data_IF_674391607641
#
_entry.id   IF_674391607641
#
_cell.length_a   1.000
_cell.length_b   1.000
_cell.length_c   1.000
_cell.angle_alpha   90.00
_cell.angle_beta   90.00
_cell.angle_gamma   90.00
#
_symmetry.space_group_name_H-M   'P 1'
#
loop_
_entity.id
_entity.type
_entity.pdbx_description
1 polymer ?
#
# COMPACT_ATOMS: atom_id res chain seq x y z
N UNK A 1 -19.22 -1.93 20.13
CA UNK A 1 -20.25 -1.97 20.66
C UNK A 1 -20.24 -2.00 22.40
N UNK A 2 -19.08 -2.79 22.89
CA UNK A 2 -19.23 -2.57 25.06
C UNK A 2 -18.93 -1.61 25.22
N UNK A 3 -18.23 -0.41 24.64
CA UNK A 3 -18.04 0.66 25.62
C UNK A 3 -19.33 1.24 25.91
N UNK A 4 -20.00 1.56 24.69
CA UNK A 4 -21.31 1.90 25.29
C UNK A 4 -22.32 1.94 26.46
N UNK A 5 -22.07 -0.08 26.77
CA UNK A 5 -23.48 -0.56 26.97
C UNK A 5 -22.56 -0.35 29.16
N UNK A 6 -21.50 0.05 29.59
CA UNK A 6 -21.21 0.25 30.18
C UNK A 6 -21.52 1.91 30.97
N UNK A 7 -21.90 2.44 29.89
CA UNK A 7 -22.42 3.79 30.29
C UNK A 7 -23.71 4.11 30.15
N UNK A 8 -24.40 3.09 28.71
CA UNK A 8 -25.63 3.23 29.26
C UNK A 8 -26.55 1.66 28.95
N UNK A 9 -26.45 0.61 29.89
CA UNK A 9 -26.21 -0.57 29.54
C UNK A 9 -27.77 -0.73 28.62
N UNK A 10 -29.08 -0.14 28.91
CA UNK A 10 -30.30 -0.31 28.04
C UNK A 10 -30.48 0.46 26.72
N UNK A 11 -29.36 0.81 26.40
CA UNK A 11 -29.12 1.33 24.76
C UNK A 11 -29.21 0.45 23.64
N UNK A 12 -30.71 0.85 23.11
CA UNK A 12 -30.45 -0.21 21.76
C UNK A 12 -29.25 0.12 21.03
N UNK A 13 -29.05 -1.13 20.11
CA UNK A 13 -27.61 -1.34 19.09
C UNK A 13 -28.13 -0.34 18.17
N UNK A 14 -29.71 -0.10 17.53
CA UNK A 14 -29.79 0.72 16.39
C UNK A 14 -29.59 2.42 16.99
N UNK A 15 -29.74 2.64 17.91
CA UNK A 15 -29.27 3.94 18.99
C UNK A 15 -28.10 4.05 18.87
N UNK A 16 -27.43 3.18 19.08
CA UNK A 16 -25.72 3.23 19.37
C UNK A 16 -25.56 3.71 17.13
N UNK A 17 -26.12 2.90 16.50
CA UNK A 17 -25.75 2.78 14.74
C UNK A 17 -26.16 4.30 14.42
N UNK A 18 -27.17 4.93 14.50
CA UNK A 18 -27.23 5.97 14.88
C UNK A 18 -27.06 7.38 15.08
N UNK A 19 -26.21 7.05 16.40
CA UNK A 19 -25.25 8.09 16.43
C UNK A 19 -23.86 8.11 16.22
N UNK A 20 -23.38 6.95 15.94
CA UNK A 20 -22.19 6.70 15.33
C UNK A 20 -22.46 7.18 13.63
N UNK A 21 -23.35 6.98 12.89
CA UNK A 21 -23.42 7.55 11.55
C UNK A 21 -24.04 9.23 11.68
N UNK A 22 -24.24 9.72 12.61
CA UNK A 22 -24.67 11.24 13.16
C UNK A 22 -23.09 11.89 12.92
N UNK A 23 -22.06 11.18 13.83
CA UNK A 23 -20.96 11.50 14.02
C UNK A 23 -19.76 11.53 12.76
N UNK A 24 -20.13 10.52 11.86
CA UNK A 24 -19.64 10.53 10.81
C UNK A 24 -20.02 11.33 10.11
N UNK A 25 -21.84 11.72 9.74
CA UNK A 25 -21.71 12.53 8.91
C UNK A 25 -21.29 13.84 9.18
N UNK A 26 -21.22 14.36 10.76
CA UNK A 26 -20.36 15.77 11.02
C UNK A 26 -19.39 15.53 10.98
N UNK A 27 -18.02 14.61 10.60
CA UNK A 27 -16.83 14.56 10.51
C UNK A 27 -15.96 14.13 11.61
N UNK A 28 -16.93 13.98 12.64
CA UNK A 28 -16.29 13.97 13.99
C UNK A 28 -16.06 12.43 14.12
N UNK A 29 -16.07 11.64 13.19
CA UNK A 29 -15.73 10.10 12.79
C UNK A 29 -15.18 10.08 11.68
N UNK A 30 -14.17 9.39 11.22
CA UNK A 30 -14.02 8.69 10.15
C UNK A 30 -14.12 7.12 10.42
N UNK A 31 -14.69 6.58 9.25
CA UNK A 31 -14.66 4.83 8.75
C UNK A 31 -13.53 4.23 8.87
N UNK A 32 -12.84 3.54 9.36
CA UNK A 32 -11.66 2.90 8.96
C UNK A 32 -11.84 1.50 8.95
N UNK A 33 -12.67 0.76 8.98
CA UNK A 33 -13.09 -0.75 9.08
C UNK A 33 -14.57 -1.34 9.25
N UNK A 34 -14.86 -2.25 9.53
CA UNK A 34 -15.67 -2.78 9.87
C UNK A 34 -16.07 -2.56 11.30
N UNK A 35 -17.06 -1.56 11.83
CA UNK A 35 -17.28 -1.19 13.31
C UNK A 35 -15.85 -1.03 13.75
N UNK A 36 -14.77 -0.11 12.96
CA UNK A 36 -13.69 0.48 13.48
C UNK A 36 -13.78 2.18 12.84
N UNK A 37 -13.81 2.82 13.91
CA UNK A 37 -13.53 4.55 13.61
C UNK A 37 -12.66 5.13 14.08
N UNK A 38 -12.06 6.53 13.58
CA UNK A 38 -10.93 7.35 13.76
C UNK A 38 -11.79 8.91 14.36
N UNK A 39 -10.98 9.34 15.19
CA UNK A 39 -11.78 10.66 15.41
C UNK A 39 -11.16 11.60 14.36
N UNK A 40 -12.19 12.82 14.00
CA UNK A 40 -11.68 13.42 12.82
C UNK A 40 -12.16 13.21 11.45
N UNK A 41 -11.69 13.88 10.51
CA UNK A 41 -11.46 13.46 9.19
C UNK A 41 -10.33 12.77 8.91
N UNK A 42 -10.56 11.93 8.25
CA UNK A 42 -9.38 10.54 7.83
C UNK A 42 -8.30 11.53 6.67
N UNK A 43 -7.00 11.55 7.03
CA UNK A 43 -6.23 12.13 6.53
C UNK A 43 -5.99 10.74 5.23
N UNK A 44 -6.13 10.88 4.06
CA UNK A 44 -6.21 9.72 3.20
C UNK A 44 -4.71 10.13 2.22
N UNK A 45 -3.94 9.28 2.41
CA UNK A 45 -2.76 9.24 1.38
C UNK A 45 -2.75 9.11 -0.29
N UNK A 46 -2.37 10.54 -1.09
CA UNK A 46 -2.78 10.34 -2.61
C UNK A 46 -0.95 10.67 -2.68
N UNK A 47 -0.21 9.59 -3.14
CA UNK A 47 1.11 9.75 -3.94
C UNK A 47 1.68 10.88 -5.09
N UNK A 48 2.42 11.42 -4.92
CA UNK A 48 2.77 11.63 -6.42
C UNK A 48 3.02 11.67 -7.27
N UNK A 49 2.43 11.82 -8.41
CA UNK A 49 2.75 10.75 -9.96
C UNK A 49 3.75 11.75 -10.07
N UNK A 50 5.33 11.16 -10.87
CA UNK A 50 5.88 11.82 -11.71
C UNK A 50 5.36 11.84 -13.06
N UNK A 51 6.14 12.62 -13.58
CA UNK A 51 5.70 12.72 -15.25
C UNK A 51 6.68 10.94 -16.05
N UNK A 52 7.49 10.34 -15.73
CA UNK A 52 8.40 9.37 -15.93
C UNK A 52 6.87 8.09 -15.57
N UNK A 53 6.39 8.57 -14.37
CA UNK A 53 5.24 7.31 -14.12
C UNK A 53 4.26 7.30 -15.07
N UNK A 54 3.72 8.63 -15.07
CA UNK A 54 2.47 8.98 -16.02
C UNK A 54 3.12 8.65 -17.35
N UNK A 55 4.16 8.50 -17.98
CA UNK A 55 4.83 8.18 -19.43
C UNK A 55 4.46 6.75 -19.53
N UNK A 56 5.12 6.02 -18.59
CA UNK A 56 5.15 4.89 -18.28
C UNK A 56 3.62 3.86 -18.58
N UNK A 57 2.23 4.90 -17.51
CA UNK A 57 1.41 3.91 -17.19
C UNK A 57 0.76 4.04 -18.72
N UNK A 58 0.97 5.81 -19.47
CA UNK A 58 0.12 5.65 -20.60
C UNK A 58 0.41 4.96 -21.37
N UNK A 59 1.61 4.92 -22.14
CA UNK A 59 2.16 3.60 -23.49
C UNK A 59 1.15 2.18 -22.49
N UNK A 60 1.48 1.83 -21.90
CA UNK A 60 1.22 0.27 -20.90
C UNK A 60 -0.50 0.84 -21.09
N UNK A 61 -1.41 1.54 -20.77
CA UNK A 61 -2.62 1.64 -20.74
C UNK A 61 -2.90 1.67 -22.36
N UNK A 62 -2.42 2.14 -23.18
CA UNK A 62 -2.68 2.86 -24.47
C UNK A 62 -2.33 0.97 -25.62
N UNK A 63 -1.76 0.57 -24.84
CA UNK A 63 -1.63 -0.82 -25.97
C UNK A 63 -2.19 -2.03 -25.30
N UNK A 64 -2.50 -1.87 -23.66
CA UNK A 64 -3.21 -2.80 -23.10
C UNK A 64 -4.59 -2.32 -22.35
N UNK A 65 -5.63 -1.63 -23.21
CA UNK A 65 -6.96 -1.06 -22.67
C UNK A 65 -6.94 -1.54 -21.65
N UNK A 66 -7.74 -3.25 -21.88
CA UNK A 66 -8.32 -4.24 -20.61
C UNK A 66 -8.00 -4.60 -19.50
N UNK A 67 -5.92 -4.52 -19.72
CA UNK A 67 -5.20 -4.85 -18.60
C UNK A 67 -5.60 -3.94 -17.30
N UNK A 68 -5.79 -4.66 -16.30
CA UNK A 68 -5.63 -3.90 -14.95
C UNK A 68 -4.26 -4.05 -14.83
N UNK A 69 -3.61 -2.68 -14.54
CA UNK A 69 -2.36 -2.62 -14.43
C UNK A 69 -2.16 -1.11 -13.12
N UNK A 70 -0.92 -1.49 -12.03
CA UNK A 70 -0.52 -0.94 -11.42
C UNK A 70 0.47 -0.36 -11.46
N UNK A 71 0.84 1.15 -11.61
CA UNK A 71 2.21 1.45 -11.71
C UNK A 71 2.65 2.44 -10.50
N UNK A 72 4.05 2.58 -9.71
CA UNK A 72 4.11 3.04 -8.67
C UNK A 72 5.74 3.30 -8.44
N UNK A 73 6.44 4.05 -7.72
CA UNK A 73 7.79 3.95 -7.37
C UNK A 73 8.56 3.82 -6.18
N UNK A 74 9.53 2.87 -5.86
CA UNK A 74 9.59 2.89 -4.40
C UNK A 74 9.84 3.93 -3.82
N UNK A 75 10.63 5.03 -3.98
CA UNK A 75 10.69 6.22 -3.51
C UNK A 75 10.10 7.14 -2.79
N UNK A 76 8.50 6.59 -3.43
CA UNK A 76 7.03 7.35 -2.37
C UNK A 76 7.04 6.29 -0.94
N UNK A 77 8.17 5.30 -0.81
CA UNK A 77 8.49 5.08 0.66
C UNK A 77 9.18 6.50 1.78
N UNK A 78 10.29 7.02 0.82
CA UNK A 78 10.81 8.22 1.51
C UNK A 78 10.48 8.94 2.24
N UNK A 79 8.95 9.76 2.26
CA UNK A 79 8.01 9.91 3.06
C UNK A 79 8.31 9.25 4.12
N UNK A 80 8.47 8.23 4.67
CA UNK A 80 8.13 6.73 6.09
C UNK A 80 9.61 6.75 6.33
N UNK A 81 10.48 6.93 5.56
CA UNK A 81 11.71 6.30 5.77
C UNK A 81 12.31 7.19 6.53
N UNK A 82 13.62 6.73 7.10
CA UNK A 82 14.50 7.82 8.31
C UNK A 82 15.97 7.30 7.25
N UNK A 83 16.26 6.06 6.54
CA UNK A 83 17.02 5.97 6.09
C UNK A 83 17.09 5.61 4.49
N UNK A 84 17.16 6.44 3.56
CA UNK A 84 16.47 6.13 2.70
C UNK A 84 17.63 5.29 1.25
N UNK A 85 17.16 4.13 1.03
CA UNK A 85 18.33 3.37 -0.06
C UNK A 85 18.93 4.72 -0.99
N UNK A 86 20.19 4.13 -1.63
CA UNK A 86 20.19 4.34 -2.74
C UNK A 86 19.95 4.11 -4.52
N UNK A 87 18.94 3.33 -4.28
CA UNK A 87 18.28 2.94 -4.92
C UNK A 87 16.70 2.50 -5.18
N UNK A 88 16.35 2.86 -6.42
CA UNK A 88 14.65 2.44 -6.15
C UNK A 88 14.27 2.05 -7.69
N UNK A 89 13.46 1.99 -7.58
CA UNK A 89 12.38 1.13 -8.60
C UNK A 89 11.48 1.37 -8.95
N UNK A 90 11.01 1.60 -10.31
CA UNK A 90 9.46 1.46 -10.79
C UNK A 90 8.79 0.00 -10.93
N UNK A 91 8.10 -0.52 -10.19
CA UNK A 91 6.98 -0.97 -9.97
C UNK A 91 5.87 -1.00 -11.18
N UNK A 92 6.16 -2.25 -12.26
CA UNK A 92 4.90 -2.14 -13.16
C UNK A 92 3.85 -3.28 -12.46
N UNK A 93 2.88 -3.74 -12.07
CA UNK A 93 2.04 -4.66 -11.62
C UNK A 93 0.93 -4.85 -13.07
N UNK A 94 1.06 -6.20 -13.14
CA UNK A 94 -0.36 -6.90 -14.16
C UNK A 94 -0.88 -8.01 -13.63
N UNK A 95 -1.54 -8.60 -14.47
CA UNK A 95 -1.91 -10.07 -14.24
C UNK A 95 -1.02 -11.28 -15.02
N UNK A 96 -0.59 -12.24 -14.12
CA UNK A 96 0.23 -13.17 -14.05
C UNK A 96 0.83 -14.10 -15.39
N UNK A 97 -0.88 -13.74 -16.21
CA UNK A 97 -0.86 -14.17 -17.39
C UNK A 97 -0.40 -12.68 -18.75
N UNK A 98 -0.31 -11.90 -18.43
CA UNK A 98 -0.01 -10.22 -19.33
C UNK A 98 1.68 -10.22 -18.75
N UNK A 99 2.18 -10.32 -17.67
CA UNK A 99 3.24 -10.36 -17.14
C UNK A 99 4.58 -10.13 -18.41
N UNK A 100 4.43 -10.83 -19.43
CA UNK A 100 5.70 -11.19 -20.48
C UNK A 100 5.35 -10.17 -21.55
N UNK A 101 3.84 -10.13 -21.88
CA UNK A 101 3.52 -9.37 -22.89
C UNK A 101 4.19 -7.46 -22.18
N UNK A 102 3.77 -6.81 -20.96
CA UNK A 102 4.18 -6.33 -20.22
C UNK A 102 6.17 -5.80 -20.10
N UNK A 103 6.20 -7.17 -19.70
CA UNK A 103 7.89 -7.14 -20.06
C UNK A 103 8.50 -6.80 -21.18
N UNK A 104 7.87 -7.52 -22.48
CA UNK A 104 8.64 -7.44 -23.79
C UNK A 104 8.24 -5.96 -24.32
N UNK A 105 6.93 -5.50 -24.27
CA UNK A 105 6.35 -4.04 -24.44
C UNK A 105 7.73 -2.98 -23.75
N UNK A 106 7.73 -3.13 -22.41
CA UNK A 106 8.75 -2.18 -22.02
C UNK A 106 9.96 -2.35 -22.43
N UNK A 107 10.29 -3.77 -22.97
CA UNK A 107 11.84 -4.07 -23.29
C UNK A 107 12.14 -3.27 -24.61
N UNK A 108 10.68 -3.01 -25.81
CA UNK A 108 10.77 -2.78 -27.01
C UNK A 108 11.10 -1.08 -26.68
N UNK A 109 10.37 -0.98 -25.93
CA UNK A 109 11.05 0.90 -25.36
C UNK A 109 11.99 1.74 -24.47
N UNK A 110 13.13 0.80 -24.84
CA UNK A 110 13.96 1.07 -24.21
C UNK A 110 14.04 0.96 -22.79
N UNK A 111 13.04 0.47 -21.62
CA UNK A 111 13.42 0.39 -20.33
C UNK A 111 14.42 -0.77 -20.09
N UNK A 112 14.97 -0.20 -19.06
CA UNK A 112 15.44 -1.40 -17.96
C UNK A 112 14.38 -1.96 -17.69
N UNK A 113 14.44 -3.08 -17.89
CA UNK A 113 13.08 -3.71 -17.11
C UNK A 113 13.54 -5.11 -16.65
N UNK A 114 13.39 -5.49 -15.62
CA UNK A 114 13.63 -6.82 -14.90
C UNK A 114 12.20 -7.54 -14.40
N UNK A 115 12.32 -8.70 -15.05
CA UNK A 115 10.08 -9.34 -14.86
C UNK A 115 10.90 -10.72 -13.79
N UNK A 116 10.09 -10.28 -12.90
CA UNK A 116 10.35 -10.47 -10.93
C UNK A 116 11.20 -11.14 -10.87
N UNK A 117 12.30 -10.80 -10.18
CA UNK A 117 13.17 -10.53 -10.58
C UNK A 117 13.70 -11.67 -8.94
N UNK A 118 14.72 -12.09 -9.07
CA UNK A 118 15.34 -12.69 -7.83
C UNK A 118 16.26 -11.73 -7.06
N UNK A 119 16.63 -12.21 -5.46
CA UNK A 119 17.38 -11.13 -5.21
C UNK A 119 19.10 -11.20 -5.57
N UNK A 120 19.08 -12.32 -6.44
CA UNK A 120 20.66 -12.38 -6.77
C UNK A 120 20.31 -11.55 -8.70
N UNK A 121 18.96 -11.65 -8.95
CA UNK A 121 18.81 -10.84 -10.65
C UNK A 121 18.75 -9.38 -10.18
N UNK A 122 18.11 -9.00 -9.07
CA UNK A 122 18.23 -7.54 -8.66
C UNK A 122 19.77 -6.90 -8.28
N UNK A 123 20.55 -8.00 -7.52
CA UNK A 123 21.57 -7.48 -6.91
C UNK A 123 22.55 -7.33 -8.51
N UNK A 124 22.71 -8.36 -9.23
CA UNK A 124 23.57 -8.43 -10.75
C UNK A 124 23.13 -7.36 -11.54
N UNK A 125 22.04 -6.93 -11.44
CA UNK A 125 21.51 -6.43 -12.89
C UNK A 125 20.85 -5.21 -12.38
N UNK A 126 20.40 -4.63 -11.44
CA UNK A 126 19.47 -3.65 -10.40
C UNK A 126 20.91 -2.59 -10.60
N UNK A 127 22.16 -2.76 -10.40
CA UNK A 127 23.25 -2.05 -10.12
C UNK A 127 23.78 -1.29 -11.39
N UNK A 128 23.52 -1.70 -12.76
CA UNK A 128 24.14 -1.05 -13.70
C UNK A 128 23.52 0.61 -14.53
N UNK A 129 22.26 0.73 -14.19
CA UNK A 129 21.51 1.68 -14.46
C UNK A 129 20.57 2.22 -13.68
N UNK A 130 20.68 3.51 -13.84
CA UNK A 130 20.23 4.83 -12.95
C UNK A 130 18.54 4.66 -12.42
N UNK A 131 17.32 3.58 -13.34
CA UNK A 131 16.53 3.72 -13.20
C UNK A 131 15.59 2.31 -13.85
N UNK A 132 15.59 1.36 -12.88
CA UNK A 132 14.87 -0.07 -13.37
C UNK A 132 13.36 -0.06 -13.03
N UNK A 133 12.73 -0.62 -13.89
CA UNK A 133 11.63 -0.89 -14.26
C UNK A 133 11.13 -2.32 -13.42
N UNK A 134 10.54 -2.40 -12.78
CA UNK A 134 10.00 -4.09 -12.67
C UNK A 134 8.82 -4.22 -12.59
N UNK A 135 8.78 -5.90 -13.75
CA UNK A 135 7.42 -6.43 -13.95
C UNK A 135 7.01 -7.14 -12.78
N UNK A 136 5.89 -7.37 -12.33
CA UNK A 136 5.95 -8.79 -11.04
C UNK A 136 4.14 -8.48 -11.13
N UNK A 137 3.76 -9.63 -10.48
CA UNK A 137 2.22 -9.89 -10.41
C UNK A 137 1.75 -8.86 -9.65
N UNK A 138 0.28 -8.88 -10.14
CA UNK A 138 -0.86 -7.67 -9.39
C UNK A 138 -1.37 -8.92 -8.71
N UNK A 139 -1.45 -8.80 -7.60
CA UNK A 139 -2.11 -10.07 -6.93
C UNK A 139 -3.49 -9.27 -6.67
N UNK A 140 -4.22 -10.28 -6.55
CA UNK A 140 -6.08 -10.00 -6.53
C UNK A 140 -6.32 -9.12 -5.02
N UNK A 141 -7.12 -8.54 -5.68
CA UNK A 141 -7.75 -7.67 -4.71
C UNK A 141 -6.54 -6.33 -3.77
N UNK A 142 -5.70 -6.42 -4.94
CA UNK A 142 -4.75 -4.83 -4.58
C UNK A 142 -5.48 -3.86 -4.32
N UNK A 143 -5.42 -3.51 -3.36
CA UNK A 143 -5.76 -1.88 -3.16
C UNK A 143 -5.19 -0.62 -3.65
N UNK A 144 -5.66 -0.59 -4.85
CA UNK A 144 -5.43 0.86 -6.04
C UNK A 144 -6.07 1.98 -5.68
N UNK A 145 -5.62 2.83 -5.92
CA UNK A 145 -6.31 3.97 -6.53
C UNK A 145 -5.85 4.85 -7.42
N UNK A 146 -6.79 5.53 -8.24
CA UNK A 146 -6.66 6.53 -9.89
C UNK A 146 -6.01 7.90 -9.44
N UNK A 147 -4.96 8.46 -9.62
CA UNK A 147 -4.41 9.54 -9.33
C UNK A 147 -3.71 10.62 -10.62
N UNK A 148 -4.69 11.33 -11.45
CA UNK A 148 -3.72 11.92 -12.48
C UNK A 148 -3.75 11.17 -13.51
N UNK A 149 -4.96 10.46 -13.50
CA UNK A 149 -5.19 9.20 -14.30
C UNK A 149 -4.21 8.60 -14.86
N UNK A 150 -3.29 7.70 -13.75
CA UNK A 150 -2.68 6.83 -13.32
C UNK A 150 -3.20 5.72 -12.71
N UNK A 151 -3.33 4.63 -12.77
CA UNK A 151 -3.62 3.47 -11.76
C UNK A 151 -2.01 2.94 -11.19
N UNK A 152 -2.62 3.09 -9.59
CA UNK A 152 -1.32 3.57 -8.61
C UNK A 152 -1.92 2.74 -7.27
N UNK A 153 -0.82 2.74 -6.30
CA UNK A 153 -1.12 1.85 -5.49
C UNK A 153 -2.10 2.70 -4.08
N UNK A 154 -2.45 2.26 -2.87
CA UNK A 154 -2.58 2.54 -1.95
C UNK A 154 -2.05 2.35 -0.69
N UNK A 155 -2.13 3.55 0.09
CA UNK A 155 -0.98 3.87 1.35
C UNK A 155 -0.81 1.77 1.80
N UNK A 156 -2.17 1.04 2.10
CA UNK A 156 -2.58 0.00 2.49
C UNK A 156 -1.62 -1.33 1.21
N UNK A 157 -1.78 -0.81 0.34
CA UNK A 157 -0.96 -1.60 -0.45
C UNK A 157 0.51 -1.64 -0.43
N UNK A 158 0.86 -0.46 -0.14
CA UNK A 158 2.24 -0.07 -0.09
C UNK A 158 2.94 -0.92 1.15
N UNK A 159 2.21 -0.52 2.20
CA UNK A 159 2.68 -1.50 3.35
C UNK A 159 2.72 -3.16 3.94
N UNK A 160 1.71 -3.48 2.95
CA UNK A 160 1.02 -4.90 2.66
C UNK A 160 2.49 -5.23 1.88
N UNK A 161 2.53 -5.00 0.93
CA UNK A 161 3.97 -4.96 0.14
C UNK A 161 5.25 -5.21 0.52
N UNK A 162 5.71 -4.59 1.41
CA UNK A 162 6.99 -4.29 2.23
C UNK A 162 6.98 -5.52 3.49
N UNK A 163 5.63 -5.51 3.77
CA UNK A 163 5.76 -7.16 4.60
C UNK A 163 5.90 -8.09 3.92
N UNK A 164 5.36 -8.31 2.99
CA UNK A 164 5.36 -9.72 2.03
C UNK A 164 6.62 -9.65 0.69
N UNK A 165 7.28 -8.90 0.60
CA UNK A 165 8.01 -9.00 -0.32
C UNK A 165 9.40 -8.68 -0.06
N UNK A 166 10.16 -9.71 0.69
CA UNK A 166 11.79 -9.30 1.03
C UNK A 166 12.32 -9.06 0.53
N UNK A 167 12.21 -9.75 -0.93
CA UNK A 167 13.37 -9.08 -2.03
C UNK A 167 13.07 -7.88 -2.50
N UNK A 168 12.17 -7.67 -3.10
CA UNK A 168 12.26 -6.33 -3.81
C UNK A 168 12.37 -4.99 -2.08
N UNK A 169 11.98 -5.10 -1.67
CA UNK A 169 12.17 -4.14 0.10
C UNK A 169 12.48 -4.67 0.41
N UNK A 170 13.92 -5.46 0.41
CA UNK A 170 15.04 -5.80 1.03
C UNK A 170 15.54 -4.68 2.05
N UNK A 171 15.63 -3.40 1.49
CA UNK A 171 16.64 -2.52 2.55
C UNK A 171 15.60 -1.80 3.33
N UNK A 172 14.07 -1.81 2.63
CA UNK A 172 13.12 -1.09 3.80
C UNK A 172 13.01 -2.38 5.31
N UNK A 173 13.64 -4.04 5.25
CA UNK A 173 13.24 -5.02 6.21
C UNK A 173 13.94 -4.29 7.69
N UNK A 174 13.32 -5.16 8.61
CA UNK A 174 13.81 -4.79 9.99
C UNK A 174 13.31 -3.55 10.53
N UNK A 175 14.54 -2.82 11.34
CA UNK A 175 14.22 -1.64 11.71
C UNK A 175 13.42 -0.52 11.10
N UNK A 176 13.49 -0.39 9.89
CA UNK A 176 13.47 0.53 8.97
C UNK A 176 11.57 0.37 8.63
N UNK A 177 10.88 -1.04 8.45
CA UNK A 177 9.87 -0.88 8.17
C UNK A 177 8.79 -0.60 9.30
N UNK A 178 9.76 -0.75 10.53
CA UNK A 178 8.45 -0.37 11.85
C UNK A 178 8.56 0.95 11.69
N UNK A 179 9.79 1.69 11.48
CA UNK A 179 9.39 3.24 11.10
C UNK A 179 8.62 3.36 10.03
N UNK A 180 8.76 3.00 9.41
CA UNK A 180 8.01 3.45 8.29
C UNK A 180 6.33 2.95 8.53
N UNK A 181 6.04 1.85 9.23
CA UNK A 181 4.75 1.68 9.57
C UNK A 181 4.45 2.55 10.53
N UNK A 182 5.26 3.10 11.47
CA UNK A 182 4.63 3.86 12.54
C UNK A 182 4.59 5.67 12.19
N UNK A 183 5.46 6.27 10.95
CA UNK A 183 5.17 7.38 10.31
C UNK A 183 3.99 7.07 9.62
N UNK A 184 3.60 5.96 8.97
CA UNK A 184 2.13 5.83 8.06
C UNK A 184 0.89 6.15 8.70
N UNK A 185 0.89 5.30 10.03
CA UNK A 185 0.19 5.74 11.27
C UNK A 185 -0.13 6.92 11.82
N UNK A 186 1.09 7.97 12.07
CA UNK A 186 1.36 9.15 12.40
C UNK A 186 0.64 10.06 11.62
N UNK A 187 1.21 9.58 10.31
CA UNK A 187 0.48 10.67 9.22
C UNK A 187 -0.65 10.93 8.55
N UNK A 188 -1.21 9.41 8.51
CA UNK A 188 -2.55 8.99 7.30
C UNK A 188 -3.38 7.59 8.18
N UNK A 189 -4.52 8.00 7.58
CA UNK A 189 -5.67 7.37 8.12
C UNK A 189 -5.36 6.05 7.41
N UNK A 190 -5.22 4.54 8.38
CA UNK A 190 -5.08 3.10 7.67
C UNK A 190 -6.03 2.67 7.79
N UNK A 191 -6.65 2.00 6.92
CA UNK A 191 -7.78 0.98 6.50
C UNK A 191 -6.99 -0.73 6.87
N UNK A 192 -7.01 -0.92 7.97
CA UNK A 192 -6.12 -2.06 8.60
C UNK A 192 -7.35 -3.49 7.68
N UNK A 193 -8.17 -3.42 7.80
CA UNK A 193 -8.95 -4.87 7.04
C UNK A 193 -8.98 -4.62 6.16
N UNK A 194 -8.77 -3.34 5.22
CA UNK A 194 -8.48 -3.49 3.58
C UNK A 194 -6.58 -4.00 3.66
N UNK A 195 -6.11 -3.75 4.14
CA UNK A 195 -4.49 -4.57 4.21
C UNK A 195 -4.33 -5.87 4.79
N UNK A 196 -5.08 -5.91 5.94
CA UNK A 196 -4.76 -7.28 6.20
C UNK A 196 -6.00 -8.60 5.09
N UNK A 197 -6.85 -7.88 4.52
CA UNK A 197 -7.46 -8.67 3.12
C UNK A 197 -6.56 -8.69 2.61
N UNK A 198 -5.68 -7.58 2.03
CA UNK A 198 -4.65 -7.77 0.95
C UNK A 198 -3.34 -8.85 1.24
N UNK A 199 -2.78 -8.92 2.17
CA UNK A 199 -2.12 -9.49 2.62
C UNK A 199 -2.87 -11.16 2.80
N UNK A 200 -4.17 -11.13 2.85
CA UNK A 200 -4.60 -12.70 3.21
C UNK A 200 -4.28 -13.50 1.39
N UNK A 201 -4.45 -12.69 0.43
CA UNK A 201 -4.07 -12.61 -1.22
C UNK A 201 -2.68 -13.36 -1.15
N UNK A 202 -1.89 -12.81 -0.56
CA UNK A 202 -0.39 -12.77 -0.40
C UNK A 202 0.36 -14.26 0.59
N UNK A 203 -0.88 -14.53 1.46
CA UNK A 203 -0.49 -15.72 2.24
C UNK A 203 0.10 -15.36 3.57
N UNK A 204 -0.41 -14.23 4.06
CA UNK A 204 0.58 -14.14 4.89
C UNK A 204 -0.18 -13.33 5.89
N UNK A 205 -1.34 -13.29 6.14
CA UNK A 205 -2.48 -12.61 6.66
C UNK A 205 -2.18 -12.82 8.27
N UNK A 206 -1.71 -14.08 8.78
CA UNK A 206 -1.20 -14.77 10.53
C UNK A 206 -0.33 -13.91 10.85
N UNK A 207 0.61 -13.87 10.13
CA UNK A 207 1.94 -12.79 10.42
C UNK A 207 1.83 -11.69 10.45
N UNK A 208 1.12 -11.05 9.53
CA UNK A 208 1.05 -9.69 9.36
C UNK A 208 0.03 -8.89 10.00
N UNK A 209 -1.05 -9.88 10.81
CA UNK A 209 -1.53 -9.35 11.86
C UNK A 209 -0.95 -9.38 12.97
N UNK A 210 -0.01 -10.29 13.93
CA UNK A 210 1.02 -10.71 14.71
C UNK A 210 1.75 -9.37 14.38
N UNK A 211 2.34 -9.15 13.16
CA UNK A 211 3.27 -7.68 13.35
C UNK A 211 2.20 -6.15 13.56
N UNK A 212 0.96 -6.41 12.94
CA UNK A 212 0.02 -5.14 12.77
C UNK A 212 -0.01 -5.01 14.28
N UNK A 213 -0.21 -5.83 15.50
CA UNK A 213 -0.71 -5.91 16.57
C UNK A 213 0.80 -5.71 17.64
N UNK A 214 1.26 -5.72 17.26
CA UNK A 214 2.77 -5.10 17.96
C UNK A 214 3.41 -3.83 17.92
N UNK A 215 3.05 -3.43 16.55
CA UNK A 215 3.13 -2.12 16.07
C UNK A 215 1.86 -1.33 15.92
N UNK A 216 0.86 -1.31 16.83
CA UNK A 216 -0.75 -0.55 17.17
C UNK A 216 -0.24 -0.46 18.50
N UNK A 217 0.07 -1.54 19.13
CA UNK A 217 0.48 -1.42 20.56
C UNK A 217 1.51 0.09 20.97
N UNK A 218 2.39 0.32 19.93
CA UNK A 218 2.96 1.19 20.27
C UNK A 218 2.61 2.81 19.94
N UNK A 219 1.61 2.94 18.88
CA UNK A 219 0.62 3.82 18.68
C UNK A 219 -0.47 4.27 19.78
N UNK A 220 -0.96 2.98 20.47
CA UNK A 220 -2.21 3.85 20.85
C UNK A 220 -1.30 3.99 22.68
N UNK A 221 -0.15 3.68 22.91
CA UNK A 221 0.56 4.15 24.15
C UNK A 221 0.55 5.68 24.42
N UNK A 222 0.53 6.31 22.93
CA UNK A 222 1.29 7.72 23.20
C UNK A 222 -0.21 8.65 22.77
N UNK A 223 -1.09 7.93 22.97
CA UNK A 223 -2.66 8.80 23.00
C UNK A 223 -3.36 8.99 24.51
N UNK A 224 -2.11 8.79 25.59
CA UNK A 224 -2.85 9.34 26.54
C UNK A 224 -1.79 10.46 27.18
#
# INVERSE_FOLDING_TARGET
MQLYKKFEPNVKETTIDWRVYKLVQSGVLSRIGRGKFTLGQGKNYVPPISSRLKKIYGKLHKQFPCLQICVWHTSLLNEFMQHQPGRFYTLAEAEKDAMENVFYFLKEHKHNVLLNPSAEALSRYGSGEKETTIVKPLVSEAPMQKVNDVQTLTLEKMLADIFCDVTIFASQQGNEMQTIFREAYNRYTIHESRMLRYADRRGKKELFDQYLSKVSKFHRRRRY
#
